data_IF_989001113636
#
_entry.id   IF_989001113636
#
_cell.length_a   1.000
_cell.length_b   1.000
_cell.length_c   1.000
_cell.angle_alpha   90.00
_cell.angle_beta   90.00
_cell.angle_gamma   90.00
#
_symmetry.space_group_name_H-M   'P 1'
#
loop_
_entity.id
_entity.type
_entity.pdbx_description
1 polymer ?
#
# COMPACT_ATOMS: atom_id res chain seq x y z
N UNK A 1 10.52 1.13 7.24
CA UNK A 1 10.04 0.69 5.98
C UNK A 1 10.94 -0.36 5.40
N UNK A 2 10.28 -1.62 5.29
CA UNK A 2 11.70 -2.49 4.53
C UNK A 2 11.78 -2.27 2.89
N UNK A 3 10.40 -2.08 2.36
CA UNK A 3 10.36 -1.83 0.77
C UNK A 3 9.00 -1.84 0.34
N UNK A 4 9.13 -1.23 -0.75
CA UNK A 4 7.74 -0.31 -1.29
C UNK A 4 7.88 -0.66 -2.55
N UNK A 5 6.34 -0.50 -3.23
CA UNK A 5 6.52 -0.52 -5.21
C UNK A 5 7.54 0.63 -5.75
N UNK A 6 7.61 0.23 -6.84
CA UNK A 6 8.71 1.21 -7.90
C UNK A 6 7.49 2.40 -7.99
N UNK A 7 6.47 1.95 -8.93
CA UNK A 7 5.31 2.94 -9.10
C UNK A 7 4.43 1.89 -9.86
N UNK A 8 3.60 2.67 -10.18
CA UNK A 8 2.43 1.89 -10.70
C UNK A 8 2.30 3.07 -12.29
N UNK A 9 1.66 2.25 -13.08
CA UNK A 9 1.40 2.47 -14.77
C UNK A 9 -0.03 2.35 -14.95
N UNK A 10 -0.41 3.65 -15.52
CA UNK A 10 -1.75 3.00 -16.24
C UNK A 10 -1.66 4.08 -17.61
N UNK A 11 -2.92 3.21 -18.42
CA UNK A 11 -2.84 3.47 -20.26
C UNK A 11 -4.53 3.48 -20.43
N UNK A 12 -4.99 4.46 -20.98
CA UNK A 12 -6.27 4.19 -21.75
C UNK A 12 -6.26 5.36 -22.75
N UNK A 13 -7.74 5.35 -23.56
CA UNK A 13 -7.99 6.23 -24.05
C UNK A 13 -9.05 7.10 -22.97
N UNK A 14 -8.94 8.44 -24.27
CA UNK A 14 -10.00 9.44 -23.42
C UNK A 14 -12.13 8.82 -24.33
N UNK A 15 -12.50 9.76 -23.51
CA UNK A 15 -14.10 9.75 -24.11
C UNK A 15 -15.06 9.39 -23.21
N UNK A 16 -14.76 8.75 -21.90
CA UNK A 16 -15.97 8.63 -20.93
C UNK A 16 -15.53 9.48 -20.07
N UNK A 17 -17.06 10.38 -19.03
CA UNK A 17 -16.72 10.88 -18.84
C UNK A 17 -16.07 10.86 -17.66
N UNK A 18 -16.00 9.17 -16.83
CA UNK A 18 -15.27 8.40 -15.82
C UNK A 18 -14.62 7.55 -16.57
N UNK A 19 -13.04 7.57 -16.10
CA UNK A 19 -12.36 6.40 -16.79
C UNK A 19 -11.77 5.50 -15.38
N UNK A 20 -12.04 4.17 -15.85
CA UNK A 20 -11.28 3.20 -15.02
C UNK A 20 -10.17 2.52 -16.43
N UNK A 21 -9.04 2.78 -15.65
CA UNK A 21 -7.88 2.21 -16.04
C UNK A 21 -6.94 1.00 -15.42
N UNK A 22 -7.06 -0.08 -15.82
CA UNK A 22 -6.32 -0.85 -15.24
C UNK A 22 -4.58 -0.62 -15.54
N UNK A 23 -3.60 -1.34 -14.80
CA UNK A 23 -2.43 -1.62 -14.60
C UNK A 23 -1.79 -1.58 -15.85
N UNK A 24 -1.19 -1.18 -16.67
CA UNK A 24 -0.39 -1.18 -18.17
C UNK A 24 0.44 -2.27 -17.83
N UNK A 25 1.36 -2.79 -16.44
CA UNK A 25 1.97 -3.58 -16.14
C UNK A 25 3.41 -3.33 -16.38
N UNK A 26 3.93 -1.99 -17.34
CA UNK A 26 5.08 -1.48 -17.65
C UNK A 26 6.19 -1.42 -16.82
N UNK A 27 6.06 -1.80 -15.00
CA UNK A 27 6.96 -1.66 -14.37
C UNK A 27 7.45 -2.90 -14.05
N UNK A 28 6.94 -3.47 -14.79
CA UNK A 28 7.46 -5.47 -13.96
C UNK A 28 7.94 -6.20 -15.27
N UNK A 29 8.88 -7.21 -15.19
CA UNK A 29 9.33 -8.33 -16.27
C UNK A 29 8.15 -9.74 -16.04
N UNK A 30 7.67 -9.53 -15.18
CA UNK A 30 6.33 -10.83 -14.81
C UNK A 30 5.25 -10.54 -14.68
N UNK A 31 4.24 -11.67 -15.15
CA UNK A 31 2.88 -11.20 -15.21
C UNK A 31 2.95 -12.43 -13.76
N UNK A 32 3.43 -12.55 -13.08
CA UNK A 32 3.35 -13.64 -11.53
C UNK A 32 3.69 -12.45 -10.68
N UNK A 33 4.40 -11.38 -10.60
CA UNK A 33 4.60 -10.73 -9.64
C UNK A 33 3.53 -10.23 -8.87
N UNK A 34 3.97 -9.72 -7.47
CA UNK A 34 3.25 -9.05 -7.05
C UNK A 34 4.06 -7.11 -6.36
N UNK A 35 2.86 -6.66 -6.75
CA UNK A 35 3.01 -5.32 -5.75
C UNK A 35 3.12 -5.60 -4.51
N UNK A 36 4.10 -5.31 -3.77
CA UNK A 36 3.82 -5.71 -2.16
C UNK A 36 5.12 -4.04 -1.49
N UNK A 37 4.82 -4.12 0.06
CA UNK A 37 4.73 -2.91 0.70
C UNK A 37 5.42 -3.75 2.08
N UNK A 38 6.75 -3.49 2.53
CA UNK A 38 6.96 -4.16 3.49
C UNK A 38 7.62 -3.20 4.68
N UNK A 39 6.79 -3.33 6.37
CA UNK A 39 7.50 -3.13 7.29
C UNK A 39 8.48 -3.94 8.07
N UNK A 40 9.94 -3.10 8.48
CA UNK A 40 10.84 -4.14 9.16
C UNK A 40 10.20 -3.46 10.68
N UNK A 41 9.63 -4.51 11.15
CA UNK A 41 10.32 -4.42 13.14
C UNK A 41 10.73 -5.37 13.85
N UNK A 42 12.29 -5.44 13.92
CA UNK A 42 12.67 -6.24 15.01
C UNK A 42 13.12 -5.35 15.91
N UNK A 43 12.37 -4.13 16.56
CA UNK A 43 12.27 -3.95 18.02
C UNK A 43 12.73 -5.03 19.19
N UNK A 44 11.91 -6.52 18.90
CA UNK A 44 11.37 -7.02 19.62
C UNK A 44 10.61 -6.82 20.92
N UNK A 45 10.16 -5.04 20.76
CA UNK A 45 8.72 -5.11 21.95
C UNK A 45 7.51 -5.06 21.42
N UNK A 46 6.63 -4.29 22.23
CA UNK A 46 5.25 -4.39 22.56
C UNK A 46 4.64 -3.31 21.87
N UNK A 47 5.94 -2.36 20.42
CA UNK A 47 5.42 -1.19 19.89
C UNK A 47 4.16 -1.32 19.26
N UNK A 48 3.86 0.00 18.73
CA UNK A 48 2.51 -0.13 17.87
C UNK A 48 3.44 0.80 16.27
N UNK A 49 2.68 0.20 15.16
CA UNK A 49 2.69 1.62 14.35
C UNK A 49 1.17 1.27 13.00
N UNK A 50 1.38 2.21 12.49
CA UNK A 50 0.45 2.16 11.22
C UNK A 50 1.05 3.03 9.99
N UNK A 51 1.05 1.97 8.73
CA UNK A 51 1.59 2.25 7.81
C UNK A 51 0.53 3.09 6.84
N UNK A 52 -0.04 4.05 6.18
CA UNK A 52 -0.86 4.84 5.40
C UNK A 52 -0.09 5.38 4.13
N UNK A 53 -1.31 5.53 2.95
CA UNK A 53 -0.86 5.37 1.65
C UNK A 53 -1.55 6.82 1.31
N UNK A 54 -1.36 7.76 0.59
CA UNK A 54 -2.06 8.71 -0.07
C UNK A 54 -1.38 8.76 -1.58
N UNK A 55 -2.60 9.21 -2.45
CA UNK A 55 -1.95 9.24 -3.79
C UNK A 55 -2.24 10.97 -4.06
N UNK A 56 -0.83 11.63 -4.42
CA UNK A 56 -0.70 13.02 -4.71
C UNK A 56 -0.48 13.43 -6.17
N UNK A 57 -0.99 13.87 -7.50
CA UNK A 57 -0.84 13.92 -8.17
C UNK A 57 -0.10 15.70 -8.57
N UNK A 58 1.17 15.53 -9.28
CA UNK A 58 1.58 16.24 -9.71
C UNK A 58 1.13 17.88 -10.25
N UNK A 59 0.70 18.96 -9.25
CA UNK A 59 -0.27 19.99 -9.95
C UNK A 59 -1.07 19.66 -9.57
N UNK A 60 -1.82 18.41 -8.98
CA UNK A 60 -3.20 18.40 -8.59
C UNK A 60 -4.06 18.20 -9.97
N UNK A 61 -3.68 17.85 -10.96
CA UNK A 61 -3.93 17.60 -12.19
C UNK A 61 -5.20 16.77 -12.25
N UNK A 62 -4.84 15.26 -11.48
CA UNK A 62 -6.43 14.24 -11.45
C UNK A 62 -6.92 14.39 -10.66
N UNK A 63 -7.87 15.48 -9.79
CA UNK A 63 -8.60 15.74 -8.61
C UNK A 63 -9.37 14.64 -8.41
N UNK A 64 -9.72 13.73 -7.37
CA UNK A 64 -10.56 12.96 -6.71
C UNK A 64 -10.38 11.68 -7.47
N UNK A 65 -9.43 11.61 -8.26
CA UNK A 65 -8.86 10.02 -8.89
C UNK A 65 -8.10 9.00 -7.47
N UNK A 66 -8.71 8.03 -7.92
CA UNK A 66 -8.04 6.82 -6.58
C UNK A 66 -7.33 5.81 -7.31
N UNK A 67 -6.55 5.29 -6.33
CA UNK A 67 -5.94 3.61 -7.11
C UNK A 67 -7.01 2.86 -5.82
N UNK A 68 -7.67 1.75 -6.73
CA UNK A 68 -7.97 0.35 -6.10
C UNK A 68 -7.04 -0.77 -6.07
N UNK A 69 -6.72 -1.07 -5.04
CA UNK A 69 -5.96 -2.18 -5.03
C UNK A 69 -6.32 -3.92 -4.14
N UNK A 70 -5.95 -4.59 -4.67
CA UNK A 70 -6.79 -5.95 -4.34
C UNK A 70 -5.71 -6.70 -4.04
N UNK A 71 -6.17 -7.02 -1.99
CA UNK A 71 -4.60 -8.23 -1.96
C UNK A 71 -5.65 -9.68 -1.76
N UNK A 72 -4.62 -10.07 -2.78
CA UNK A 72 -4.97 -11.60 -3.00
C UNK A 72 -5.17 -12.61 -1.97
N UNK A 73 -4.33 -12.01 -0.86
CA UNK A 73 -4.54 -12.98 0.55
C UNK A 73 -5.49 -12.40 1.48
N UNK A 74 -6.66 -11.91 0.89
CA UNK A 74 -8.08 -11.51 1.69
C UNK A 74 -7.55 -10.19 2.58
N UNK A 75 -6.46 -9.49 2.50
CA UNK A 75 -6.43 -8.37 3.48
C UNK A 75 -5.03 -9.12 4.33
N UNK A 76 -4.70 -10.16 4.42
CA UNK A 76 -4.02 -10.46 5.16
C UNK A 76 -2.60 -10.17 4.69
N UNK A 77 -1.45 -9.77 6.26
CA UNK A 77 -0.43 -9.42 6.12
C UNK A 77 0.67 -11.13 6.19
N UNK A 78 1.55 -11.19 6.30
CA UNK A 78 2.51 -12.39 5.62
C UNK A 78 3.34 -11.82 6.65
N UNK A 79 3.97 -12.41 7.56
CA UNK A 79 5.46 -12.15 8.40
C UNK A 79 6.58 -13.17 7.75
N UNK A 80 7.28 -12.58 7.62
CA UNK A 80 8.73 -13.16 7.33
C UNK A 80 9.62 -12.59 8.24
N UNK A 81 10.33 -13.75 9.64
CA UNK A 81 10.70 -13.82 10.27
C UNK A 81 13.16 -13.94 10.05
N UNK A 82 13.01 -13.74 8.51
CA UNK A 82 13.93 -14.03 7.90
C UNK A 82 15.22 -14.69 8.85
N UNK A 83 14.87 -15.99 9.11
CA UNK A 83 15.61 -16.96 9.57
C UNK A 83 16.15 -18.18 8.72
N UNK A 84 15.77 -17.70 7.86
CA UNK A 84 16.30 -18.93 6.49
C UNK A 84 15.47 -20.21 6.74
N UNK A 85 14.74 -20.40 7.49
CA UNK A 85 13.93 -21.70 7.90
C UNK A 85 12.82 -21.57 8.24
N UNK A 86 11.78 -20.62 8.89
CA UNK A 86 10.63 -21.01 8.49
C UNK A 86 9.61 -20.21 7.71
N UNK A 87 8.69 -20.95 7.41
CA UNK A 87 7.76 -20.16 6.15
C UNK A 87 7.31 -18.99 7.14
N UNK A 88 6.68 -18.21 5.80
CA UNK A 88 5.75 -17.13 6.04
C UNK A 88 4.84 -17.35 7.24
N UNK A 89 4.24 -16.17 8.10
CA UNK A 89 3.01 -16.47 9.30
C UNK A 89 2.24 -15.29 8.81
N UNK A 90 0.92 -15.67 9.32
CA UNK A 90 -0.32 -14.86 10.05
C UNK A 90 0.07 -13.64 10.90
N UNK A 91 0.94 -12.58 11.16
CA UNK A 91 0.87 -12.22 12.61
C UNK A 91 0.45 -10.76 12.83
N UNK A 92 -0.01 -10.22 12.05
CA UNK A 92 -0.78 -8.84 12.31
C UNK A 92 -2.46 -8.69 11.21
N UNK A 93 -3.11 -7.97 11.70
CA UNK A 93 -3.92 -7.06 10.96
C UNK A 93 -3.60 -6.08 9.96
N UNK A 94 -3.73 -6.76 8.54
CA UNK A 94 -3.84 -5.53 7.24
C UNK A 94 -4.85 -4.93 7.69
N UNK A 95 -5.87 -4.11 6.71
CA UNK A 95 -7.21 -3.36 6.63
C UNK A 95 -8.24 -4.53 6.93
N UNK A 96 -7.93 -5.94 6.86
CA UNK A 96 -8.88 -7.12 6.97
C UNK A 96 -9.38 -6.55 5.47
N UNK A 97 -9.38 -5.90 4.77
CA UNK A 97 -10.18 -5.91 3.44
C UNK A 97 -9.58 -6.08 2.19
N UNK A 98 -9.94 -7.27 1.28
CA UNK A 98 -9.46 -7.46 0.51
C UNK A 98 -9.69 -6.57 -0.48
N UNK A 99 -9.69 -5.08 -0.91
CA UNK A 99 -9.70 -4.39 -1.38
C UNK A 99 -9.37 -2.75 -0.79
N UNK A 100 -8.67 -2.01 -1.05
CA UNK A 100 -8.15 -0.93 -0.92
C UNK A 100 -7.93 0.12 -1.24
N UNK A 101 -8.61 1.67 -1.32
CA UNK A 101 -9.02 2.57 -2.14
C UNK A 101 -7.90 3.60 -2.04
N UNK A 102 -6.63 3.63 -2.34
CA UNK A 102 -5.71 4.63 -2.00
C UNK A 102 -5.81 6.06 -2.81
N UNK A 103 -6.68 7.15 -2.15
CA UNK A 103 -7.26 8.34 -2.48
C UNK A 103 -5.91 9.42 -2.25
N UNK A 104 -6.90 10.66 -2.12
CA UNK A 104 -5.66 11.67 -1.87
C UNK A 104 -6.03 12.22 -0.54
N UNK A 105 -6.48 11.42 0.44
CA UNK A 105 -6.76 11.39 1.89
C UNK A 105 -5.70 10.04 2.44
N UNK A 106 -5.08 10.10 3.81
CA UNK A 106 -4.58 9.03 3.80
C UNK A 106 -5.44 7.39 3.95
N UNK A 107 -5.34 6.70 3.62
CA UNK A 107 -5.87 5.25 4.12
C UNK A 107 -4.59 4.74 4.77
N UNK A 108 -5.37 3.69 5.70
CA UNK A 108 -4.33 2.49 6.40
C UNK A 108 -4.17 1.33 5.19
N UNK A 109 -2.80 1.21 5.15
CA UNK A 109 -2.61 -0.08 4.79
C UNK A 109 -2.27 -1.62 5.75
N UNK A 110 -1.73 -1.04 6.59
CA UNK A 110 -1.37 -2.14 6.90
C UNK A 110 -0.88 -1.49 8.56
N UNK A 111 -1.35 -1.65 9.88
CA UNK A 111 -1.09 -1.78 11.36
C UNK A 111 -0.48 -3.02 12.25
N UNK A 112 0.26 -2.58 13.45
CA UNK A 112 0.38 -3.28 14.51
C UNK A 112 -0.14 -2.40 15.15
N UNK A 113 -0.77 -3.61 16.25
CA UNK A 113 -1.35 -3.06 17.67
C UNK A 113 -0.02 -3.43 18.28
N UNK A 114 -0.08 -3.09 20.21
CA UNK A 114 0.65 -3.29 21.14
C UNK A 114 0.76 -4.50 21.78
N UNK A 115 -0.17 -5.48 21.52
CA UNK A 115 -0.37 -7.08 22.49
C UNK A 115 0.95 -7.74 21.05
N UNK A 116 1.23 -7.50 19.56
CA UNK A 116 2.15 -8.96 19.34
C UNK A 116 3.84 -7.65 19.31
N UNK A 117 4.47 -8.41 19.31
CA UNK A 117 5.79 -8.31 19.21
C UNK A 117 6.76 -8.22 17.79
N UNK A 118 7.05 -6.74 17.61
CA UNK A 118 7.87 -7.15 16.77
C UNK A 118 9.39 -7.91 15.79
N UNK A 119 9.07 -8.78 15.25
CA UNK A 119 10.14 -9.57 15.19
C UNK A 119 10.09 -10.23 13.39
N UNK A 120 10.21 -9.36 12.65
CA UNK A 120 10.71 -9.65 11.20
C UNK A 120 10.38 -8.30 9.99
N UNK A 121 9.47 -8.71 8.90
CA UNK A 121 9.36 -7.59 7.95
C UNK A 121 8.00 -8.39 7.84
N UNK A 122 6.84 -7.56 7.91
CA UNK A 122 5.65 -7.78 7.73
C UNK A 122 5.30 -7.17 6.02
N UNK A 123 4.75 -8.30 5.06
CA UNK A 123 4.73 -7.68 3.69
C UNK A 123 2.78 -7.64 3.53
N UNK A 124 2.45 -6.81 3.02
CA UNK A 124 1.28 -6.08 2.52
C UNK A 124 1.30 -6.55 0.84
N UNK A 125 0.66 -7.75 0.30
CA UNK A 125 0.49 -7.57 -1.21
C UNK A 125 -0.70 -6.70 -1.71
N UNK A 126 -0.51 -5.42 -2.35
CA UNK A 126 -1.45 -4.34 -3.07
C UNK A 126 -2.02 -5.13 -4.04
N UNK A 127 -1.39 -6.43 -4.40
CA UNK A 127 -2.81 -7.07 -6.12
C UNK A 127 -1.46 -7.26 -6.58
N UNK A 128 -2.19 -8.46 -7.56
CA UNK A 128 -0.88 -9.14 -8.48
C UNK A 128 -0.97 -7.59 -10.30
N UNK A 129 0.32 -8.08 -10.47
CA UNK A 129 0.41 -7.37 -11.57
C UNK A 129 -0.03 -7.00 -12.36
N UNK A 130 -1.14 -5.72 -13.63
CA UNK A 130 -2.05 -5.69 -13.82
C UNK A 130 -3.47 -5.33 -13.26
N UNK A 131 -3.28 -6.14 -11.86
CA UNK A 131 -4.74 -6.09 -11.18
C UNK A 131 -4.92 -5.04 -10.56
N UNK A 132 -4.80 -3.75 -10.45
CA UNK A 132 -4.95 -2.70 -9.87
C UNK A 132 -5.53 -1.83 -11.01
N UNK A 133 -6.53 -1.12 -10.57
CA UNK A 133 -7.12 0.17 -10.69
C UNK A 133 -6.99 1.36 -10.80
N UNK A 134 -7.09 2.78 -11.35
CA UNK A 134 -7.00 3.87 -11.56
C UNK A 134 -8.31 4.40 -11.91
N UNK A 135 -9.19 5.03 -10.81
CA UNK A 135 -10.43 5.69 -11.48
C UNK A 135 -10.01 7.12 -11.13
N UNK A 136 -10.49 7.88 -12.48
CA UNK A 136 -10.88 9.11 -12.28
C UNK A 136 -12.29 9.09 -12.96
N UNK A 137 -12.67 9.95 -11.80
CA UNK A 137 -14.38 10.46 -11.94
C UNK A 137 -15.00 11.69 -13.14
N UNK A 138 -14.00 12.29 -12.92
CA UNK A 138 -13.91 13.43 -14.26
C UNK A 138 -13.06 13.86 -14.82
N UNK A 139 -13.27 13.18 -16.22
CA UNK A 139 -12.35 12.90 -17.52
C UNK A 139 -12.81 13.68 -18.63
N UNK A 140 -14.34 14.27 -18.47
CA UNK A 140 -14.41 15.87 -19.61
C UNK A 140 -14.12 16.45 -20.20
N UNK A 141 -13.04 16.95 -19.28
CA UNK A 141 -11.95 17.99 -19.81
C UNK A 141 -10.47 17.25 -19.05
N UNK A 142 -10.38 16.32 -19.59
CA UNK A 142 -8.79 15.56 -19.50
C UNK A 142 -8.34 15.63 -21.40
N UNK A 143 -6.88 16.15 -21.30
CA UNK A 143 -6.35 16.19 -22.58
C UNK A 143 -5.47 15.30 -22.46
N UNK A 144 -5.34 14.35 -24.11
CA UNK A 144 -4.57 13.20 -24.15
C UNK A 144 -3.07 13.59 -23.62
N UNK A 145 -2.21 13.56 -22.74
CA UNK A 145 -1.17 13.79 -22.22
C UNK A 145 -0.66 12.69 -21.08
N UNK A 146 0.99 12.70 -20.84
CA UNK A 146 0.92 11.56 -19.79
C UNK A 146 1.07 12.70 -18.37
N UNK A 147 0.66 11.93 -17.31
CA UNK A 147 -0.03 12.80 -16.25
C UNK A 147 0.91 12.00 -14.77
N UNK A 148 1.68 12.23 -13.88
CA UNK A 148 2.42 11.74 -12.72
C UNK A 148 2.01 12.20 -11.46
N UNK A 149 2.61 11.29 -10.71
CA UNK A 149 1.76 11.60 -9.30
C UNK A 149 2.80 10.77 -8.42
N UNK A 150 2.74 10.86 -7.24
CA UNK A 150 3.01 9.90 -6.37
C UNK A 150 2.22 9.45 -5.40
N UNK A 151 2.60 7.83 -4.75
CA UNK A 151 1.76 7.26 -3.74
C UNK A 151 3.00 7.56 -2.43
N UNK A 152 2.10 8.58 -1.79
CA UNK A 152 2.86 8.73 -0.47
C UNK A 152 2.72 7.43 0.65
N UNK A 153 3.76 6.58 1.01
CA UNK A 153 3.73 5.97 1.65
C UNK A 153 4.46 6.64 3.61
N UNK A 154 3.26 6.82 4.43
CA UNK A 154 3.96 7.36 5.76
C UNK A 154 3.90 5.82 6.94
N UNK A 155 4.85 5.89 7.69
CA UNK A 155 4.96 4.91 8.79
C UNK A 155 4.62 5.69 10.11
N UNK A 156 4.04 5.46 11.01
CA UNK A 156 3.84 6.04 11.85
C UNK A 156 3.82 5.04 13.14
N UNK A 157 4.80 5.48 14.27
CA UNK A 157 4.98 4.72 15.45
C UNK A 157 4.17 5.01 16.74
N UNK A 158 3.28 4.24 16.61
CA UNK A 158 2.21 4.73 18.06
C UNK A 158 3.03 5.23 19.23
N UNK A 159 2.57 5.70 20.10
CA UNK A 159 3.55 6.30 21.61
C UNK A 159 3.57 5.09 22.31
N UNK A 160 5.06 4.97 22.64
CA UNK A 160 5.34 4.35 23.72
C UNK A 160 4.90 4.62 25.31
N UNK A 161 4.40 3.82 25.74
CA UNK A 161 3.07 4.54 27.55
C UNK A 161 4.24 3.84 28.21
N UNK A 162 5.46 3.04 27.73
CA UNK A 162 6.78 3.06 28.72
C UNK A 162 6.85 4.08 29.66
N UNK A 163 5.92 4.51 31.00
CA UNK A 163 6.04 5.60 31.64
C UNK A 163 7.15 4.85 32.96
N UNK A 164 8.58 5.28 32.61
CA UNK A 164 9.80 4.92 33.66
C UNK A 164 9.04 5.54 34.63
N UNK A 165 8.09 5.00 35.62
CA UNK A 165 7.76 5.49 37.15
C UNK A 165 9.11 4.83 37.87
N UNK A 166 9.83 5.73 38.29
CA UNK A 166 11.05 5.58 38.96
C UNK A 166 10.26 6.13 40.40
N UNK A 167 10.52 4.84 41.21
CA UNK A 167 9.79 4.64 42.52
C UNK A 167 11.29 4.57 43.53
#
# INVERSE_FOLDING_TARGET
>A
MAYFPKGFSFTGNLGPTELTLNDSRSNTSSDKTTYNIGVKDNTRQNNSWTLTAQLQWSNSELPGSEITVTNPDQGKVKLNQNDGISNFQNDVQGTDSNTVVISNSPTTIMEKGKVTVGKGTYDYSLGNVGTLKLMIPNATDLVAKQYSGNVNWNLVMGPDTSSSSVD
#
